data_IF_273049665845
#
_entry.id   IF_273049665845
#
_cell.length_a   1.000
_cell.length_b   1.000
_cell.length_c   1.000
_cell.angle_alpha   90.00
_cell.angle_beta   90.00
_cell.angle_gamma   90.00
#
_symmetry.space_group_name_H-M   'P 1'
#
loop_
_entity.id
_entity.type
_entity.pdbx_description
1 polymer ?
#
# COMPACT_ATOMS: atom_id res chain seq x y z
N UNK A 1 -0.62 40.21 25.30
CA UNK A 1 -0.45 39.27 24.33
C UNK A 1 -1.39 38.83 24.12
N UNK A 2 -2.59 38.90 23.20
CA UNK A 2 -3.46 38.82 22.74
C UNK A 2 -4.28 37.11 22.33
N UNK A 3 -5.01 37.02 23.18
CA UNK A 3 -5.12 35.06 22.93
C UNK A 3 -5.81 34.81 21.85
N UNK A 4 -5.98 35.59 20.76
CA UNK A 4 -6.55 35.90 19.69
C UNK A 4 -5.22 35.36 18.86
N UNK A 5 -3.60 36.08 18.84
CA UNK A 5 -2.56 35.66 18.36
C UNK A 5 -2.79 34.09 18.35
N UNK A 6 -2.62 33.05 19.95
CA UNK A 6 -2.23 32.05 19.88
C UNK A 6 -3.68 30.97 19.28
N UNK A 7 -4.54 31.51 19.29
CA UNK A 7 -5.72 31.03 18.29
C UNK A 7 -5.43 30.35 16.99
N UNK A 8 -5.34 31.99 16.40
CA UNK A 8 -4.60 31.50 15.11
C UNK A 8 -3.57 30.47 14.76
N UNK A 9 -2.42 30.72 15.39
CA UNK A 9 -1.85 29.43 15.24
C UNK A 9 -2.06 28.43 15.48
N UNK A 10 -2.71 27.88 16.49
CA UNK A 10 -3.18 26.59 16.97
C UNK A 10 -4.03 26.05 15.10
N UNK A 11 -5.04 26.72 15.40
CA UNK A 11 -5.93 26.47 14.00
C UNK A 11 -4.91 26.90 12.89
N UNK A 12 -3.90 26.91 12.25
CA UNK A 12 -2.88 27.26 10.91
C UNK A 12 -2.10 25.97 11.02
N UNK A 13 -1.65 25.25 12.54
CA UNK A 13 -0.69 23.90 13.14
C UNK A 13 -1.96 22.75 12.63
N UNK A 14 -3.10 22.80 13.33
CA UNK A 14 -4.08 21.79 13.03
C UNK A 14 -3.96 21.18 11.11
N UNK A 15 -4.44 22.60 10.59
CA UNK A 15 -4.60 22.27 8.78
C UNK A 15 -3.72 22.06 8.33
N UNK A 16 -2.32 22.58 9.02
CA UNK A 16 -0.98 21.49 7.98
C UNK A 16 -0.71 20.20 8.55
N UNK A 17 -1.48 19.41 9.71
CA UNK A 17 -1.04 17.89 9.83
C UNK A 17 -1.83 17.32 8.78
N UNK A 18 -2.97 17.67 8.51
CA UNK A 18 -4.00 16.75 8.11
C UNK A 18 -3.61 16.42 6.55
N UNK A 19 -2.64 17.44 5.81
CA UNK A 19 -2.92 17.44 4.68
C UNK A 19 -0.79 16.18 4.90
N UNK A 20 -0.45 16.12 5.33
CA UNK A 20 0.91 15.26 5.73
C UNK A 20 0.19 13.58 5.99
N UNK A 21 -1.27 13.37 6.36
CA UNK A 21 -2.14 12.28 6.77
C UNK A 21 -1.87 11.61 5.13
N UNK A 22 -2.23 12.16 4.27
CA UNK A 22 -2.07 11.27 2.85
C UNK A 22 -1.33 11.14 2.39
N UNK A 23 -0.10 11.01 2.48
CA UNK A 23 0.58 11.05 1.50
C UNK A 23 1.72 9.81 1.74
N UNK A 24 1.25 9.10 2.86
CA UNK A 24 1.82 7.61 3.16
C UNK A 24 1.32 6.19 2.38
N UNK A 25 0.36 6.18 1.72
CA UNK A 25 -0.33 5.22 1.12
C UNK A 25 -0.93 5.51 -0.31
N UNK A 26 -0.45 6.46 -0.82
CA UNK A 26 -0.17 6.54 -2.29
C UNK A 26 0.27 5.19 -2.88
N UNK A 27 -0.61 4.30 -3.04
CA UNK A 27 0.21 2.58 -4.15
C UNK A 27 0.09 3.72 -5.78
N UNK A 28 0.60 3.41 -6.60
CA UNK A 28 0.34 3.38 -7.73
C UNK A 28 -0.96 2.59 -7.98
N UNK A 29 -1.66 3.75 -8.58
CA UNK A 29 -3.21 3.53 -9.29
C UNK A 29 -3.53 2.18 -10.00
N UNK A 30 -2.40 1.76 -10.70
CA UNK A 30 -2.48 0.63 -11.28
C UNK A 30 -2.20 -0.35 -9.36
N UNK A 31 -1.13 -0.73 -9.24
CA UNK A 31 -1.15 -1.51 -8.06
C UNK A 31 -2.47 -1.87 -6.78
N UNK A 32 -3.13 -0.63 -6.76
CA UNK A 32 -3.97 -0.40 -5.78
C UNK A 32 -5.01 -1.29 -6.81
N UNK A 33 -5.66 -1.04 -7.73
CA UNK A 33 -6.81 -1.64 -8.24
C UNK A 33 -6.47 -3.30 -8.64
N UNK A 34 -5.00 -3.70 -8.98
CA UNK A 34 -4.69 -4.90 -9.32
C UNK A 34 -4.40 -5.84 -7.79
N UNK A 35 -3.97 -5.25 -6.93
CA UNK A 35 -4.25 -5.68 -5.51
C UNK A 35 -5.21 -6.15 -5.17
N UNK A 36 -6.07 -5.12 -5.58
CA UNK A 36 -7.26 -5.32 -4.72
C UNK A 36 -8.24 -6.36 -5.72
N UNK A 37 -8.16 -6.90 -6.66
CA UNK A 37 -8.57 -7.93 -7.29
C UNK A 37 -8.04 -8.91 -7.43
N UNK A 38 -6.28 -9.07 -7.09
CA UNK A 38 -5.89 -10.57 -6.31
C UNK A 38 -6.42 -10.97 -5.24
N UNK A 39 -6.42 -9.84 -4.24
CA UNK A 39 -6.52 -10.27 -2.61
C UNK A 39 -8.29 -10.32 -2.55
N UNK A 40 -9.21 -10.21 -3.97
CA UNK A 40 -10.78 -9.97 -3.13
C UNK A 40 -10.97 -11.05 -2.50
N UNK A 41 -10.59 -12.26 -2.51
CA UNK A 41 -10.67 -13.94 -2.15
C UNK A 41 -9.98 -14.50 -0.59
N UNK A 42 -8.86 -13.54 -0.51
CA UNK A 42 -8.30 -13.44 0.54
C UNK A 42 -8.59 -13.65 1.93
N UNK A 43 -8.81 -14.66 2.74
CA UNK A 43 -9.43 -14.89 4.00
C UNK A 43 -8.48 -13.30 5.11
N UNK A 44 -7.59 -13.30 4.65
CA UNK A 44 -6.45 -12.10 5.43
C UNK A 44 -6.28 -10.79 4.67
N UNK A 45 -7.56 -9.92 4.10
CA UNK A 45 -7.27 -9.34 3.26
C UNK A 45 -6.68 -8.15 3.21
N UNK A 46 -6.25 -7.24 4.89
CA UNK A 46 -5.49 -6.41 5.05
C UNK A 46 -4.08 -6.67 4.45
N UNK A 47 -3.63 -7.93 5.28
CA UNK A 47 -2.48 -8.65 5.15
C UNK A 47 -2.12 -8.78 3.84
N UNK A 48 -3.52 -9.33 2.76
CA UNK A 48 -3.07 -9.71 1.40
C UNK A 48 -2.44 -8.14 0.54
N UNK A 49 -3.14 -7.35 0.79
CA UNK A 49 -3.19 -5.60 0.18
C UNK A 49 -1.81 -5.12 0.81
N UNK A 50 -1.12 -5.30 1.63
CA UNK A 50 -0.15 -4.98 2.15
C UNK A 50 1.12 -5.46 1.50
N UNK A 51 1.00 -6.92 1.02
CA UNK A 51 2.41 -7.59 0.45
C UNK A 51 2.10 -7.43 -1.11
N UNK A 52 1.08 -7.31 -1.13
CA UNK A 52 0.73 -7.29 -2.71
C UNK A 52 1.32 -5.80 -3.14
N UNK A 53 1.10 -4.63 -2.49
CA UNK A 53 1.21 -3.39 -2.86
C UNK A 53 2.93 -3.76 -2.58
N UNK A 54 3.77 -3.83 -1.47
CA UNK A 54 5.24 -4.02 -1.26
C UNK A 54 5.60 -4.70 -2.91
N UNK A 55 5.04 -5.27 -3.04
CA UNK A 55 5.30 -6.98 -4.48
C UNK A 55 5.37 -6.02 -5.90
N UNK A 56 4.09 -5.41 -5.88
CA UNK A 56 3.71 -4.25 -7.16
C UNK A 56 4.73 -3.51 -7.20
N UNK A 57 4.60 -2.60 -6.28
CA UNK A 57 6.12 -1.44 -5.88
C UNK A 57 7.19 -1.67 -6.04
N UNK A 58 7.92 -2.64 -5.96
CA UNK A 58 8.74 -3.30 -6.32
C UNK A 58 9.13 -4.47 -7.50
N UNK A 59 8.42 -4.53 -8.24
CA UNK A 59 7.85 -5.90 -9.57
C UNK A 59 7.38 -4.91 -10.60
N UNK A 60 6.81 -4.05 -10.18
CA UNK A 60 5.59 -3.41 -11.14
C UNK A 60 4.48 -4.46 -11.86
N UNK A 61 4.20 -5.31 -11.36
CA UNK A 61 3.60 -6.56 -11.97
C UNK A 61 2.62 -6.67 -10.89
N UNK A 62 1.51 -7.93 -11.56
CA UNK A 62 0.60 -8.24 -10.22
C UNK A 62 0.13 -9.10 -10.96
N UNK A 63 0.11 -10.73 -10.49
CA UNK A 63 -0.42 -12.04 -11.82
C UNK A 63 -1.78 -11.63 -11.62
N UNK A 64 -2.63 -12.11 -12.82
CA UNK A 64 -4.08 -12.45 -13.01
C UNK A 64 -4.27 -13.16 -12.08
N UNK A 65 -6.16 -13.17 -11.56
CA UNK A 65 -6.58 -14.34 -10.86
C UNK A 65 -6.46 -13.64 -9.41
N UNK A 66 -7.11 -14.57 -8.41
CA UNK A 66 -6.93 -14.33 -6.94
C UNK A 66 -6.13 -15.39 -6.15
N UNK A 67 -5.47 -16.40 -6.90
CA UNK A 67 -4.42 -17.27 -6.48
C UNK A 67 -3.66 -17.97 -7.81
N UNK A 68 -2.72 -18.57 -7.52
CA UNK A 68 -1.61 -18.71 -8.83
C UNK A 68 -1.21 -17.83 -9.91
N UNK A 69 -0.84 -18.23 -11.37
CA UNK A 69 -0.37 -17.08 -12.31
C UNK A 69 1.26 -16.55 -12.22
N UNK A 70 1.88 -16.70 -11.01
CA UNK A 70 2.69 -16.44 -10.45
C UNK A 70 3.93 -16.15 -11.76
N UNK A 71 3.73 -16.60 -12.61
CA UNK A 71 4.93 -17.48 -14.21
C UNK A 71 4.48 -16.20 -14.58
N UNK A 72 3.18 -15.62 -14.19
CA UNK A 72 3.08 -14.18 -15.30
C UNK A 72 3.89 -12.86 -15.24
N UNK A 73 4.44 -13.15 -13.74
CA UNK A 73 5.08 -11.63 -13.45
C UNK A 73 6.43 -12.80 -12.28
N UNK A 74 7.78 -13.06 -12.94
CA UNK A 74 8.60 -13.50 -12.79
C UNK A 74 9.07 -12.65 -11.24
N UNK A 75 9.49 -11.33 -11.45
CA UNK A 75 9.89 -10.74 -10.36
C UNK A 75 9.20 -10.74 -8.57
N UNK A 76 7.52 -10.95 -9.10
CA UNK A 76 6.59 -11.21 -8.20
C UNK A 76 6.59 -12.49 -7.15
N UNK A 77 6.76 -13.83 -8.38
CA UNK A 77 7.04 -14.83 -7.88
C UNK A 77 8.07 -15.11 -7.10
N UNK A 78 9.09 -15.10 -7.29
CA UNK A 78 10.38 -15.16 -6.81
C UNK A 78 11.03 -14.35 -5.30
N UNK A 79 10.35 -13.40 -5.31
CA UNK A 79 10.11 -12.67 -4.02
C UNK A 79 10.19 -13.47 -2.70
N UNK A 80 11.00 -13.59 -2.02
CA UNK A 80 11.10 -13.98 -0.70
C UNK A 80 11.07 -13.38 0.60
N UNK A 81 11.10 -13.73 1.59
CA UNK A 81 10.78 -13.31 3.29
C UNK A 81 12.04 -13.46 3.20
N UNK A 82 12.40 -12.86 4.38
CA UNK A 82 13.98 -12.87 5.36
C UNK A 82 13.87 -14.34 5.94
N UNK A 83 12.66 -15.36 6.25
CA UNK A 83 12.86 -16.70 6.09
C UNK A 83 12.93 -17.54 4.90
N UNK A 84 13.23 -17.02 3.94
CA UNK A 84 13.43 -18.38 2.35
C UNK A 84 11.94 -18.39 1.64
N UNK A 85 10.81 -18.02 2.34
CA UNK A 85 9.51 -18.45 1.70
C UNK A 85 9.19 -17.50 0.71
N UNK A 86 7.90 -17.71 0.41
CA UNK A 86 7.05 -16.55 -0.84
C UNK A 86 6.93 -15.25 0.25
N UNK A 87 7.01 -14.54 -0.36
CA UNK A 87 6.63 -12.56 -0.02
C UNK A 87 5.66 -12.73 -0.58
N UNK A 88 5.18 -12.15 -1.43
CA UNK A 88 4.15 -11.92 -2.54
C UNK A 88 2.80 -12.88 -2.68
N UNK A 89 1.35 -12.66 -2.28
CA UNK A 89 -0.06 -13.21 -2.11
C UNK A 89 0.06 -13.89 -3.44
#
# INVERSE_FOLDING_TARGET
MKPTVATFVLLALILLNSSLLHTTMAGSSFCDSKCAMRCSKAGRKDRCLKYCGICCKDCHCVPSGTYGNKDECPCYRDKKNSKGGPKCP
#
